data_IF_918678748585
#
_entry.id   IF_918678748585
#
_cell.length_a   1.000
_cell.length_b   1.000
_cell.length_c   1.000
_cell.angle_alpha   90.00
_cell.angle_beta   90.00
_cell.angle_gamma   90.00
#
_symmetry.space_group_name_H-M   'P 1'
#
loop_
_entity.id
_entity.type
_entity.pdbx_description
1 polymer ?
#
# COMPACT_ATOMS: atom_id res chain seq x y z
N UNK A 1 -6.10 -6.81 -13.49
CA UNK A 1 -5.63 -6.66 -11.99
C UNK A 1 -6.24 -8.17 -11.39
N UNK A 2 -6.24 -9.02 -11.88
CA UNK A 2 -6.85 -10.10 -10.53
C UNK A 2 -6.90 -10.32 -10.07
N UNK A 3 -5.38 -10.82 -9.66
CA UNK A 3 -4.62 -11.33 -8.37
C UNK A 3 -4.79 -10.45 -6.91
N UNK A 4 -4.99 -8.75 -7.28
CA UNK A 4 -5.21 -8.08 -6.37
C UNK A 4 -6.76 -8.12 -5.49
N UNK A 5 -7.60 -7.95 -6.30
CA UNK A 5 -8.71 -7.93 -6.23
C UNK A 5 -9.27 -9.62 -5.91
N UNK A 6 -8.88 -10.39 -5.91
CA UNK A 6 -8.91 -11.95 -5.39
C UNK A 6 -8.31 -11.98 -4.11
N UNK A 7 -7.45 -11.10 -3.73
CA UNK A 7 -6.75 -11.09 -2.51
C UNK A 7 -7.87 -10.27 -1.93
N UNK A 8 -8.06 -8.80 -2.20
CA UNK A 8 -8.67 -8.22 -1.61
C UNK A 8 -10.32 -8.75 -0.86
N UNK A 9 -11.03 -9.87 -1.59
CA UNK A 9 -12.17 -10.13 -1.33
C UNK A 9 -11.95 -11.04 -0.05
N UNK A 10 -10.47 -12.24 -0.03
CA UNK A 10 -10.29 -12.93 0.65
C UNK A 10 -9.80 -12.41 2.31
N UNK A 11 -9.04 -11.02 2.26
CA UNK A 11 -8.46 -10.38 3.24
C UNK A 11 -9.50 -9.69 4.45
N UNK A 12 -9.07 -10.29 5.41
CA UNK A 12 -9.63 -9.87 6.66
C UNK A 12 -8.63 -9.03 7.11
N UNK A 13 -9.34 -7.21 7.66
CA UNK A 13 -8.51 -6.06 8.10
C UNK A 13 -7.75 -6.25 9.69
N UNK A 14 -8.32 -7.33 10.62
CA UNK A 14 -7.98 -7.81 11.81
C UNK A 14 -6.10 -8.29 11.37
N UNK A 15 -6.12 -9.37 10.96
CA UNK A 15 -5.06 -10.17 10.20
C UNK A 15 -4.56 -9.51 9.50
N UNK A 16 -4.59 -8.56 9.11
CA UNK A 16 -3.70 -7.79 7.99
C UNK A 16 -3.17 -6.87 8.80
N UNK A 17 -4.02 -6.43 10.10
CA UNK A 17 -3.08 -5.34 10.45
C UNK A 17 -1.91 -5.95 11.61
N UNK A 18 -2.70 -7.86 12.10
CA UNK A 18 -1.74 -7.85 12.78
C UNK A 18 -0.45 -8.62 12.11
N UNK A 19 -0.71 -9.13 10.93
CA UNK A 19 0.41 -8.98 9.95
C UNK A 19 1.48 -8.09 9.76
N UNK A 20 0.75 -6.83 10.00
CA UNK A 20 1.72 -5.51 9.60
C UNK A 20 2.94 -5.34 10.81
N UNK A 21 2.97 -6.13 11.85
CA UNK A 21 3.93 -6.02 13.30
C UNK A 21 4.73 -6.55 13.14
N UNK A 22 4.89 -7.68 12.46
CA UNK A 22 6.17 -8.32 11.47
C UNK A 22 6.76 -8.49 10.13
N UNK A 23 6.14 -7.40 9.52
CA UNK A 23 6.21 -7.24 8.53
C UNK A 23 7.17 -6.36 8.08
N UNK A 24 8.56 -6.09 7.11
CA UNK A 24 9.15 -4.90 6.80
C UNK A 24 8.09 -3.58 6.53
N UNK A 25 8.18 -2.46 7.22
CA UNK A 25 7.61 -0.98 6.68
C UNK A 25 7.38 -0.37 5.48
N UNK A 26 8.38 -0.77 4.51
CA UNK A 26 8.54 -0.52 3.41
C UNK A 26 7.37 -1.69 2.55
N UNK A 27 6.93 -2.83 2.86
CA UNK A 27 5.70 -3.79 2.43
C UNK A 27 4.14 -3.11 3.09
N UNK A 28 4.31 -2.70 4.02
CA UNK A 28 3.03 -2.70 4.63
C UNK A 28 2.46 -0.88 3.81
N UNK A 29 3.66 0.18 3.93
CA UNK A 29 3.21 1.18 2.82
C UNK A 29 2.81 0.67 1.15
N UNK A 30 3.26 0.05 0.50
CA UNK A 30 3.31 -0.45 -0.74
C UNK A 30 2.35 -0.88 -0.78
N UNK A 31 1.42 -1.69 -0.05
CA UNK A 31 0.41 -2.78 0.06
C UNK A 31 -0.50 -2.37 0.20
N UNK A 32 -0.44 -1.27 1.38
CA UNK A 32 -1.74 -0.46 1.62
C UNK A 32 -2.14 0.94 0.25
N UNK A 33 -0.79 1.26 -0.12
CA UNK A 33 -1.25 1.85 -1.63
C UNK A 33 -1.91 1.21 -2.58
N UNK A 34 -1.51 -0.18 -2.56
CA UNK A 34 -1.88 -0.84 -3.89
C UNK A 34 -3.54 -1.60 -3.76
N UNK A 35 -3.97 -1.74 -2.50
CA UNK A 35 -5.38 -2.30 -1.81
C UNK A 35 -6.18 -1.22 -1.68
N UNK A 36 -5.71 -0.04 -1.63
CA UNK A 36 -6.74 1.30 -1.52
C UNK A 36 -6.78 1.86 -3.41
N UNK A 37 -6.26 1.23 -4.14
CA UNK A 37 -6.02 1.23 -5.84
C UNK A 37 -7.22 0.38 -6.60
N UNK A 38 -7.02 -0.67 -5.42
CA UNK A 38 -8.16 -1.92 -5.81
C UNK A 38 -9.80 -1.37 -5.37
N UNK A 39 -10.29 -2.37 -5.66
CA UNK A 39 -11.90 -2.05 -4.86
C UNK A 39 -12.01 -3.08 -3.31
N UNK A 40 -10.48 -2.83 -2.81
CA UNK A 40 -10.38 -2.93 -1.05
C UNK A 40 -10.00 -2.06 -0.23
N UNK A 41 -10.35 -0.51 -1.00
CA UNK A 41 -9.90 0.52 -0.35
C UNK A 41 -10.41 0.88 1.36
N UNK A 42 -11.78 -0.13 1.87
CA UNK A 42 -12.35 0.05 3.07
C UNK A 42 -11.08 -0.69 3.99
N UNK A 43 -10.78 -2.04 3.49
CA UNK A 43 -9.85 -3.08 4.39
C UNK A 43 -8.76 -1.97 4.43
N UNK A 44 -8.30 -1.40 3.21
CA UNK A 44 -6.64 -0.86 3.23
C UNK A 44 -6.75 0.14 4.05
N UNK A 45 -7.35 1.17 4.49
CA UNK A 45 -7.97 2.14 5.32
C UNK A 45 -7.37 2.03 6.62
N UNK A 46 -7.47 0.58 7.38
CA UNK A 46 -7.46 0.02 8.48
C UNK A 46 -6.14 0.23 8.79
N UNK A 47 -5.32 0.18 7.73
CA UNK A 47 -3.43 0.45 8.17
C UNK A 47 -3.36 1.91 8.05
N UNK A 48 -4.16 2.77 7.74
CA UNK A 48 -3.10 4.11 7.45
C UNK A 48 -2.78 4.57 9.27
N UNK A 49 -3.65 4.24 10.06
CA UNK A 49 -2.71 4.90 11.44
C UNK A 49 -1.60 4.10 11.67
N UNK A 50 -1.37 2.74 11.58
CA UNK A 50 -0.14 2.26 11.91
C UNK A 50 0.92 2.79 10.50
N UNK A 51 0.77 2.94 9.31
CA UNK A 51 1.99 3.33 8.96
C UNK A 51 2.14 5.00 8.89
N UNK A 52 1.35 5.72 9.32
CA UNK A 52 1.65 7.42 9.86
C UNK A 52 1.99 7.18 10.99
N UNK A 53 1.72 6.43 12.02
CA UNK A 53 2.80 5.97 13.49
C UNK A 53 4.29 5.59 13.15
N UNK A 54 3.97 4.87 12.45
CA UNK A 54 5.65 4.15 12.64
C UNK A 54 6.21 3.97 11.17
N UNK A 55 5.51 4.74 9.90
CA UNK A 55 6.43 4.83 9.09
C UNK A 55 7.86 5.96 9.06
N UNK A 56 8.87 6.34 9.17
CA UNK A 56 9.14 7.23 9.30
C UNK A 56 10.23 7.73 7.85
N UNK A 57 10.00 7.39 7.33
CA UNK A 57 10.81 7.59 5.93
C UNK A 57 9.41 7.13 4.43
N UNK A 58 9.49 7.80 3.63
CA UNK A 58 8.94 7.80 2.42
C UNK A 58 9.70 6.68 1.30
N UNK A 59 9.27 5.99 0.65
CA UNK A 59 9.76 4.56 -0.20
C UNK A 59 9.04 4.81 -1.55
N UNK A 60 9.63 4.27 -2.33
CA UNK A 60 9.40 4.31 -3.88
C UNK A 60 8.14 3.16 -3.70
N UNK A 61 7.15 3.47 -5.03
CA UNK A 61 6.06 2.75 -4.91
C UNK A 61 6.95 0.86 -5.86
N UNK A 62 7.38 1.28 -6.43
CA UNK A 62 8.46 0.03 -7.36
C UNK A 62 9.80 0.88 -7.63
N UNK A 63 10.45 -0.18 -6.72
CA UNK A 63 12.13 0.34 -5.90
C UNK A 63 12.63 0.28 -7.64
N UNK A 64 12.17 -0.85 -8.61
CA UNK A 64 13.48 -0.97 -9.79
C UNK A 64 12.88 0.51 -10.91
N UNK A 65 12.11 1.08 -10.87
CA UNK A 65 11.96 2.17 -11.29
C UNK A 65 12.59 3.84 -11.13
N UNK A 66 12.41 4.57 -12.11
CA UNK A 66 13.21 5.74 -11.96
C UNK A 66 12.13 6.46 -10.59
N UNK A 67 12.70 7.29 -9.87
CA UNK A 67 11.96 7.91 -9.25
C UNK A 67 11.93 9.56 -9.28
N UNK A 68 12.24 9.84 -10.87
CA UNK A 68 12.23 11.25 -11.50
C UNK A 68 10.96 11.62 -11.48
N UNK A 69 10.38 13.14 -10.66
CA UNK A 69 8.89 13.38 -11.05
C UNK A 69 8.12 13.03 -10.22
N UNK A 70 8.46 11.45 -9.06
CA UNK A 70 7.41 10.80 -8.68
C UNK A 70 6.27 11.69 -7.38
N UNK A 71 5.06 11.75 -7.64
CA UNK A 71 4.58 12.40 -6.51
C UNK A 71 4.19 11.66 -5.64
N UNK A 72 3.98 12.32 -4.57
CA UNK A 72 4.32 11.99 -3.29
C UNK A 72 3.24 11.48 -2.54
N UNK A 73 2.87 10.60 -2.13
CA UNK A 73 1.60 10.26 -0.89
C UNK A 73 2.33 9.91 0.31
N UNK A 74 0.98 11.14 1.20
CA UNK A 74 1.90 11.54 2.35
C UNK A 74 0.93 10.47 3.40
N UNK A 75 -0.33 9.95 2.86
CA UNK A 75 -0.98 9.40 3.64
C UNK A 75 -0.48 8.16 3.49
N UNK A 76 0.51 7.27 2.76
CA UNK A 76 1.29 5.63 2.49
C UNK A 76 2.68 6.10 2.84
N UNK A 77 3.08 7.19 3.27
CA UNK A 77 4.65 8.09 2.78
C UNK A 77 5.07 7.12 1.97
N UNK A 78 4.97 7.64 0.29
CA UNK A 78 4.88 6.77 -0.96
C UNK A 78 5.67 7.89 -1.98
N UNK A 79 6.70 7.47 -2.35
CA UNK A 79 7.23 8.17 -3.65
C UNK A 79 6.03 7.54 -5.27
N UNK A 80 4.82 7.51 -5.85
CA UNK A 80 4.41 7.02 -6.67
C UNK A 80 4.98 7.18 -7.72
N UNK A 81 5.66 6.22 -8.10
CA UNK A 81 6.96 6.63 -9.23
C UNK A 81 6.68 5.06 -10.50
N UNK A 82 5.47 4.43 -10.42
CA UNK A 82 4.62 3.64 -11.37
C UNK A 82 3.46 4.13 -11.38
N UNK A 83 2.94 3.83 -12.27
CA UNK A 83 1.46 3.22 -12.63
C UNK A 83 0.70 2.40 -12.44
N UNK A 84 -0.29 2.40 -11.48
CA UNK A 84 -1.19 1.37 -11.01
C UNK A 84 -2.24 0.87 -12.21
N UNK A 85 -2.01 0.25 -12.87
CA UNK A 85 -3.46 -0.12 -14.01
C UNK A 85 -4.22 -1.54 -13.04
N UNK A 86 -5.21 -0.76 -12.17
CA UNK A 86 -6.39 -1.16 -12.43
C UNK A 86 -7.49 -1.87 -13.13
N UNK A 87 -8.14 -3.15 -13.78
CA UNK A 87 -8.76 -2.83 -14.70
C UNK A 87 -9.96 -2.64 -13.82
N UNK A 88 -11.11 -1.66 -14.18
CA UNK A 88 -12.27 -1.48 -14.11
C UNK A 88 -13.41 -2.50 -14.52
#
# INVERSE_FOLDING_TARGET
ATVLSELAEKIDPDKLLTATQTAPMPWVQRLGYLLEHVDAAPKARALRPYVQKHAHQSVPLLPAAPQNAAKRDDVWKLRVNADVEAEA
#
